data_IF_906371293672
#
_entry.id   IF_906371293672
#
_cell.length_a   1.000
_cell.length_b   1.000
_cell.length_c   1.000
_cell.angle_alpha   90.00
_cell.angle_beta   90.00
_cell.angle_gamma   90.00
#
_symmetry.space_group_name_H-M   'P 1'
#
loop_
_entity.id
_entity.type
_entity.pdbx_description
1 polymer ?
#
# COMPACT_ATOMS: atom_id res chain seq x y z
N UNK A 1 5.66 -14.77 5.55
CA UNK A 1 7.12 -13.98 4.56
C UNK A 1 6.51 -13.10 3.71
N UNK A 2 6.60 -11.50 3.49
CA UNK A 2 6.36 -11.08 2.45
C UNK A 2 7.07 -10.17 1.85
N UNK A 3 7.12 -9.98 0.55
CA UNK A 3 8.13 -9.78 0.12
C UNK A 3 7.45 -8.81 -1.51
N UNK A 4 7.66 -7.50 -1.33
CA UNK A 4 7.50 -6.31 -2.42
C UNK A 4 8.42 -6.09 -3.20
N UNK A 5 7.89 -5.35 -3.95
CA UNK A 5 9.11 -4.87 -5.25
C UNK A 5 7.79 -3.20 -5.39
N UNK A 6 8.75 -2.45 -4.89
CA UNK A 6 7.94 -1.13 -5.53
C UNK A 6 8.72 -0.73 -7.03
N UNK A 7 7.67 -0.12 -8.30
CA UNK A 7 7.97 0.30 -8.99
C UNK A 7 7.19 1.32 -9.25
N UNK A 8 7.75 2.79 -8.89
CA UNK A 8 6.71 4.22 -9.03
C UNK A 8 8.31 5.57 -9.13
N UNK A 9 8.45 5.32 -9.52
CA UNK A 9 8.87 6.69 -10.88
C UNK A 9 7.66 7.68 -10.73
N UNK A 10 6.85 8.55 -10.40
CA UNK A 10 6.13 9.66 -9.90
C UNK A 10 6.57 10.76 -10.08
N UNK A 11 6.46 11.80 -11.82
CA UNK A 11 6.75 13.09 -11.62
C UNK A 11 6.95 13.74 -10.77
N UNK A 12 8.23 14.25 -10.42
CA UNK A 12 8.40 15.24 -8.75
C UNK A 12 7.02 16.64 -9.62
N UNK A 13 6.47 16.62 -8.78
CA UNK A 13 5.41 17.65 -8.57
C UNK A 13 5.53 18.60 -7.53
N UNK A 14 6.23 19.78 -7.74
CA UNK A 14 6.79 20.95 -6.99
C UNK A 14 5.67 21.50 -6.05
N UNK A 15 5.54 21.19 -4.91
CA UNK A 15 4.67 21.55 -3.79
C UNK A 15 4.16 22.94 -3.96
N UNK A 16 4.62 23.77 -5.11
CA UNK A 16 4.08 25.38 -5.00
C UNK A 16 2.86 25.44 -6.07
N UNK A 17 2.53 24.10 -6.97
CA UNK A 17 1.95 24.41 -7.96
C UNK A 17 0.36 24.00 -7.61
N UNK A 18 0.25 22.78 -6.06
CA UNK A 18 -0.86 22.62 -5.41
C UNK A 18 -1.74 23.64 -5.23
N UNK A 19 -1.32 24.79 -4.63
CA UNK A 19 -1.97 25.60 -3.74
C UNK A 19 -2.86 27.45 -5.00
N UNK A 20 -2.81 26.64 -6.07
CA UNK A 20 -3.16 28.27 -7.13
C UNK A 20 -4.23 27.51 -7.74
N UNK A 21 -5.22 26.34 -7.31
CA UNK A 21 -6.55 26.47 -8.30
C UNK A 21 -7.16 26.58 -6.70
N UNK A 22 -7.56 27.41 -6.38
CA UNK A 22 -9.35 27.56 -5.36
C UNK A 22 -9.41 29.11 -4.87
N UNK A 23 -9.87 29.90 -6.14
CA UNK A 23 -10.52 31.23 -5.69
C UNK A 23 -10.89 32.15 -7.03
N UNK A 24 -12.22 31.53 -7.15
CA UNK A 24 -13.70 32.28 -7.78
C UNK A 24 -14.96 31.88 -7.79
N UNK A 25 -15.59 32.43 -6.98
CA UNK A 25 -16.78 32.92 -7.06
C UNK A 25 -18.25 32.14 -6.79
N UNK A 26 -19.15 31.96 -5.35
CA UNK A 26 -20.57 32.27 -6.54
C UNK A 26 -21.59 32.66 -5.34
N UNK A 27 -21.89 33.84 -5.22
CA UNK A 27 -23.18 34.12 -4.58
C UNK A 27 -24.01 34.22 -5.20
N UNK A 28 -24.99 32.94 -4.68
CA UNK A 28 -26.54 32.56 -5.04
C UNK A 28 -27.59 32.44 -3.86
N UNK A 29 -27.91 33.32 -3.53
CA UNK A 29 -29.30 33.23 -2.79
C UNK A 29 -30.29 32.43 -3.49
N UNK A 30 -30.38 30.86 -2.77
CA UNK A 30 -31.26 29.81 -3.05
C UNK A 30 -31.23 28.74 -2.12
N UNK A 31 -32.73 28.59 -1.56
CA UNK A 31 -33.15 27.78 -0.30
C UNK A 31 -32.27 26.51 -0.50
N UNK A 32 -31.77 26.38 0.95
CA UNK A 32 -31.14 25.32 1.34
C UNK A 32 -31.99 23.70 0.98
N UNK A 33 -31.81 23.50 -0.19
CA UNK A 33 -31.95 22.26 -1.17
C UNK A 33 -30.96 21.41 0.17
N UNK A 34 -31.21 20.62 1.11
CA UNK A 34 -30.74 19.49 1.66
C UNK A 34 -30.29 18.17 0.65
N UNK A 35 -29.26 18.46 0.06
CA UNK A 35 -28.34 17.59 -0.69
C UNK A 35 -28.27 16.62 -0.13
N UNK A 36 -28.63 15.43 -0.27
CA UNK A 36 -28.71 14.25 0.45
C UNK A 36 -26.83 14.13 -0.22
N UNK A 37 -26.09 14.09 1.07
CA UNK A 37 -24.88 13.41 1.22
C UNK A 37 -25.08 12.22 0.45
N UNK A 38 -24.79 11.54 -0.50
CA UNK A 38 -24.56 10.26 -0.58
C UNK A 38 -23.42 9.97 -0.02
N UNK A 39 -23.57 9.00 0.35
CA UNK A 39 -22.30 8.17 1.79
C UNK A 39 -21.28 8.42 0.99
N UNK A 40 -20.41 9.11 1.29
CA UNK A 40 -18.89 9.19 1.27
C UNK A 40 -18.59 7.65 0.57
N UNK A 41 -17.78 7.59 -0.37
CA UNK A 41 -17.29 5.95 -0.65
C UNK A 41 -16.88 5.60 0.45
N UNK A 42 -16.88 4.14 1.29
CA UNK A 42 -16.02 3.23 2.03
C UNK A 42 -14.99 2.82 1.08
N UNK A 43 -13.31 2.63 1.97
CA UNK A 43 -12.67 2.09 1.39
C UNK A 43 -12.92 0.80 1.46
N UNK A 44 -12.65 -0.01 -0.01
CA UNK A 44 -13.10 -1.57 -0.30
C UNK A 44 -12.02 -2.29 -0.29
N UNK A 45 -12.31 -3.67 0.03
CA UNK A 45 -11.09 -4.70 0.04
C UNK A 45 -11.12 -5.37 -1.30
N UNK A 46 -9.87 -4.73 -1.99
CA UNK A 46 -9.81 -5.27 -3.71
C UNK A 46 -9.87 -6.70 -3.70
N UNK A 47 -10.69 -7.57 -4.93
CA UNK A 47 -10.41 -8.72 -4.98
C UNK A 47 -9.13 -9.47 -5.30
N UNK A 48 -8.78 -10.37 -5.27
CA UNK A 48 -7.54 -11.02 -5.62
C UNK A 48 -6.99 -10.79 -7.14
N UNK A 49 -5.79 -10.76 -7.96
CA UNK A 49 -5.67 -10.99 -9.30
C UNK A 49 -5.76 -11.96 -9.58
N UNK A 50 -6.12 -13.12 -9.01
CA UNK A 50 -6.11 -14.74 -9.38
C UNK A 50 -7.04 -15.05 -8.29
N UNK A 51 -7.38 -17.02 -8.66
CA UNK A 51 -7.75 -17.14 -7.71
C UNK A 51 -7.02 -17.96 -6.71
N UNK A 52 -8.13 -18.32 -5.66
CA UNK A 52 -7.38 -18.67 -4.10
C UNK A 52 -6.68 -19.99 -4.27
N UNK A 53 -6.42 -20.65 -5.07
CA UNK A 53 -5.72 -21.47 -5.01
C UNK A 53 -4.75 -21.69 -6.23
N UNK A 54 -4.66 -20.21 -7.09
CA UNK A 54 -3.67 -20.07 -7.72
C UNK A 54 -2.39 -20.52 -7.60
N UNK A 55 -2.15 -19.88 -6.52
CA UNK A 55 -0.76 -20.22 -5.81
C UNK A 55 -0.07 -21.09 -5.22
N UNK A 56 -0.85 -22.87 -5.01
CA UNK A 56 -0.34 -23.76 -4.36
C UNK A 56 0.66 -24.20 -5.35
N UNK A 57 1.76 -24.87 -4.74
CA UNK A 57 1.59 -25.62 -3.70
C UNK A 57 1.99 -24.34 -2.80
N UNK A 58 2.90 -23.16 -2.81
CA UNK A 58 3.92 -21.96 -2.47
C UNK A 58 2.60 -21.44 -1.10
N UNK A 59 1.63 -20.99 -1.34
CA UNK A 59 1.00 -20.49 -0.36
C UNK A 59 -0.51 -20.86 -1.03
N UNK A 60 -0.95 -22.07 0.06
CA UNK A 60 -2.17 -22.48 -0.12
C UNK A 60 -3.59 -21.72 -0.14
N UNK A 61 -4.70 -22.35 -0.88
CA UNK A 61 -5.95 -21.50 -0.96
C UNK A 61 -6.47 -21.08 0.80
N UNK A 62 -6.67 -22.26 1.53
CA UNK A 62 -6.97 -21.82 3.02
C UNK A 62 -5.65 -20.64 3.35
N UNK A 63 -4.26 -20.33 3.81
CA UNK A 63 -3.95 -19.24 3.67
C UNK A 63 -4.29 -17.88 3.23
N UNK A 64 -4.28 -18.07 1.71
CA UNK A 64 -4.78 -16.57 1.42
C UNK A 64 -6.70 -16.46 1.90
N UNK A 65 -7.28 -17.54 1.65
CA UNK A 65 -8.50 -17.13 2.64
C UNK A 65 -8.41 -16.40 3.65
N UNK A 66 -7.39 -16.86 4.47
CA UNK A 66 -7.47 -16.06 6.18
C UNK A 66 -6.64 -15.08 5.91
N UNK A 67 -5.26 -14.96 4.94
CA UNK A 67 -4.78 -13.47 5.35
C UNK A 67 -5.21 -12.79 4.20
N UNK A 68 -5.92 -12.99 3.08
CA UNK A 68 -6.90 -11.51 2.06
C UNK A 68 -7.94 -11.38 2.93
N UNK A 69 -9.06 -12.46 2.68
CA UNK A 69 -10.39 -12.62 3.42
C UNK A 69 -11.08 -12.32 5.11
N UNK A 70 -9.91 -12.54 5.87
CA UNK A 70 -10.15 -11.88 7.08
C UNK A 70 -9.34 -10.87 7.84
N UNK A 71 -7.80 -11.51 7.30
CA UNK A 71 -6.82 -10.75 8.19
C UNK A 71 -6.37 -9.27 7.12
N UNK A 72 -6.33 -8.93 6.36
CA UNK A 72 -6.75 -7.72 5.17
C UNK A 72 -7.96 -7.25 5.16
N UNK A 73 -9.10 -7.84 5.38
CA UNK A 73 -10.60 -7.11 5.32
C UNK A 73 -10.95 -6.72 6.77
N UNK A 74 -10.18 -7.00 7.91
CA UNK A 74 -9.96 -7.19 9.40
C UNK A 74 -9.54 -5.24 9.34
N UNK A 75 -8.67 -4.88 8.35
CA UNK A 75 -8.14 -3.17 8.80
C UNK A 75 -8.18 -2.47 7.69
N UNK A 76 -9.65 -3.17 6.91
CA UNK A 76 -10.45 -2.34 5.80
C UNK A 76 -11.41 -1.90 7.18
N UNK A 77 -12.63 -2.97 7.44
CA UNK A 77 -13.06 -2.80 8.41
C UNK A 77 -12.70 -1.57 9.36
N UNK A 78 -11.75 -2.07 10.12
CA UNK A 78 -11.54 -0.81 10.95
C UNK A 78 -11.07 0.48 10.53
N UNK A 79 -10.36 0.50 9.22
CA UNK A 79 -9.88 1.83 8.67
C UNK A 79 -11.50 2.48 8.61
N UNK A 80 -13.03 1.70 7.81
CA UNK A 80 -13.78 2.51 7.61
C UNK A 80 -14.47 3.50 8.99
N UNK A 81 -14.65 1.78 9.88
CA UNK A 81 -14.99 3.00 11.17
C UNK A 81 -14.48 3.67 11.45
N UNK A 82 -12.59 4.15 11.67
CA UNK A 82 -11.94 5.16 12.20
C UNK A 82 -12.26 6.57 11.59
N UNK A 83 -12.47 6.33 10.00
CA UNK A 83 -13.19 7.59 9.57
C UNK A 83 -14.11 8.30 9.26
N UNK A 84 -15.00 6.81 9.00
CA UNK A 84 -16.17 7.55 9.23
C UNK A 84 -16.66 8.56 10.16
N UNK A 85 -17.35 9.50 9.71
CA UNK A 85 -17.92 10.98 10.65
C UNK A 85 -16.54 12.15 11.05
N UNK A 86 -15.67 11.69 10.34
CA UNK A 86 -14.49 12.59 10.48
C UNK A 86 -14.31 13.46 9.62
N UNK A 87 -13.42 14.21 9.80
CA UNK A 87 -12.38 15.39 8.00
C UNK A 87 -11.92 14.19 7.92
N UNK A 88 -11.25 12.71 7.99
CA UNK A 88 -10.51 12.00 6.89
C UNK A 88 -11.89 11.04 5.95
N UNK A 89 -13.38 11.28 6.21
CA UNK A 89 -14.41 10.54 5.69
C UNK A 89 -14.12 11.37 4.38
N UNK A 90 -14.06 10.08 3.23
CA UNK A 90 -14.26 10.18 2.11
C UNK A 90 -12.56 10.54 0.98
N UNK A 91 -11.81 10.60 2.00
CA UNK A 91 -10.59 10.71 0.91
C UNK A 91 -9.91 9.21 0.65
N UNK A 92 -8.91 9.82 0.08
CA UNK A 92 -8.41 8.11 -0.54
C UNK A 92 -7.22 7.97 0.48
N UNK A 93 -7.18 6.56 -0.03
CA UNK A 93 -6.41 5.71 1.33
C UNK A 93 -4.73 6.62 1.16
N UNK A 94 -4.00 7.01 0.28
CA UNK A 94 -3.17 7.48 0.08
C UNK A 94 -2.95 8.88 0.74
N UNK A 95 -4.26 9.70 0.68
CA UNK A 95 -4.75 10.77 1.49
C UNK A 95 -4.92 10.65 2.81
N UNK A 96 -5.65 9.21 3.32
CA UNK A 96 -5.48 8.95 4.68
C UNK A 96 -4.24 8.83 5.35
N UNK A 97 -3.26 7.92 4.66
CA UNK A 97 -2.22 7.73 5.19
C UNK A 97 -1.47 9.51 5.30
N UNK A 98 -1.41 10.35 4.68
CA UNK A 98 -0.70 11.14 4.33
C UNK A 98 -0.62 12.44 5.68
N UNK A 99 -2.23 11.97 5.69
CA UNK A 99 -2.82 12.73 6.57
C UNK A 99 -2.39 12.45 7.95
N UNK A 100 -2.23 11.10 8.36
CA UNK A 100 -2.47 10.80 9.56
C UNK A 100 -0.45 10.23 10.24
N UNK A 101 0.22 10.13 9.11
CA UNK A 101 1.37 10.00 9.33
C UNK A 101 2.19 10.76 10.48
N UNK A 102 2.84 10.14 11.26
CA UNK A 102 3.71 10.74 12.71
C UNK A 102 2.82 11.33 13.65
N UNK A 103 1.24 11.44 13.30
CA UNK A 103 0.58 12.08 14.54
C UNK A 103 0.33 10.79 15.32
N UNK A 104 0.67 11.03 16.47
CA UNK A 104 0.29 10.09 17.84
C UNK A 104 -0.92 9.74 18.02
N UNK A 105 -1.82 11.06 18.03
CA UNK A 105 -3.42 11.09 18.34
C UNK A 105 -4.30 10.14 17.05
N UNK A 106 -3.51 9.97 15.70
CA UNK A 106 -3.84 9.19 14.51
C UNK A 106 -3.42 7.97 14.43
N UNK A 107 -2.40 7.67 15.18
CA UNK A 107 -1.55 6.24 15.14
C UNK A 107 -2.34 4.83 14.69
N UNK A 108 -3.78 5.20 15.09
CA UNK A 108 -4.47 3.79 14.58
C UNK A 108 -4.88 4.03 13.14
N UNK A 109 -5.43 5.00 12.64
CA UNK A 109 -5.98 5.48 11.79
C UNK A 109 -4.54 5.25 10.49
N UNK A 110 -3.71 5.42 10.51
CA UNK A 110 -2.40 5.65 10.07
C UNK A 110 -2.15 4.25 9.95
N UNK A 111 -1.95 3.09 10.90
CA UNK A 111 -1.58 1.53 10.96
C UNK A 111 -2.96 0.50 10.24
N UNK A 112 -4.20 1.15 10.46
CA UNK A 112 -5.12 0.70 9.24
C UNK A 112 -5.02 1.01 8.04
N UNK A 113 -4.70 2.30 7.71
CA UNK A 113 -4.87 2.66 6.27
C UNK A 113 -3.23 2.08 5.66
N UNK A 114 -2.29 2.32 6.41
CA UNK A 114 -1.05 1.74 5.72
C UNK A 114 -1.15 0.20 5.82
N UNK A 115 -1.34 -0.58 6.77
CA UNK A 115 -1.47 -2.07 6.55
C UNK A 115 -2.33 -2.36 5.17
N UNK A 116 -3.48 -1.60 5.07
CA UNK A 116 -4.52 -1.92 3.69
C UNK A 116 -3.51 -1.70 2.55
N UNK A 117 -3.05 -0.38 2.51
CA UNK A 117 -2.23 -0.14 0.88
C UNK A 117 -0.88 -1.41 0.73
N UNK A 118 -0.26 -1.45 2.27
CA UNK A 118 0.50 -2.28 2.16
C UNK A 118 0.30 -4.05 1.85
N UNK A 119 -0.68 -4.25 1.84
CA UNK A 119 -1.61 -5.95 1.32
C UNK A 119 -2.10 -5.84 0.07
N UNK A 120 -2.63 -4.22 -0.43
CA UNK A 120 -3.22 -4.12 -1.93
C UNK A 120 -1.83 -4.22 -2.62
N UNK A 121 -0.75 -3.57 -2.31
CA UNK A 121 0.59 -4.10 -3.00
C UNK A 121 1.06 -5.25 -2.71
N UNK A 122 1.31 -6.08 -1.91
CA UNK A 122 1.43 -6.97 -1.63
C UNK A 122 1.02 -8.15 -2.50
N UNK A 123 -0.56 -7.89 -2.71
CA UNK A 123 -1.28 -9.20 -3.36
C UNK A 123 -0.71 -8.85 -5.18
N UNK A 124 -0.25 -7.27 -5.62
CA UNK A 124 -0.28 -7.57 -7.30
C UNK A 124 1.09 -7.15 -7.24
N UNK A 125 1.68 -7.79 -6.15
CA UNK A 125 3.45 -8.37 -6.13
C UNK A 125 3.54 -10.10 -6.82
N UNK A 126 2.55 -10.79 -6.23
CA UNK A 126 2.43 -11.91 -6.72
C UNK A 126 1.12 -12.51 -7.75
N UNK A 127 1.76 -13.32 -8.22
CA UNK A 127 1.36 -13.84 -9.26
C UNK A 127 1.37 -15.74 -9.65
N UNK A 128 0.19 -16.30 -10.27
CA UNK A 128 0.62 -17.99 -10.59
C UNK A 128 1.19 -17.97 -11.36
N UNK A 129 2.48 -18.95 -10.84
CA UNK A 129 3.42 -19.33 -11.91
C UNK A 129 4.66 -18.42 -11.71
N UNK A 130 4.67 -17.69 -11.05
CA UNK A 130 5.50 -16.43 -10.99
C UNK A 130 7.29 -17.02 -10.27
N UNK A 131 7.81 -16.37 -10.51
CA UNK A 131 9.57 -16.53 -9.86
C UNK A 131 10.51 -16.54 -11.84
N UNK A 132 10.85 -16.77 -11.85
CA UNK A 132 12.30 -17.02 -12.83
C UNK A 132 12.84 -15.88 -12.66
N UNK A 133 13.62 -15.71 -14.11
CA UNK A 133 14.64 -13.91 -13.97
C UNK A 133 13.91 -12.67 -13.95
N UNK A 134 14.52 -11.72 -13.46
CA UNK A 134 13.66 -10.16 -13.50
C UNK A 134 13.32 -9.89 -14.59
N UNK A 135 12.89 -9.26 -15.24
CA UNK A 135 13.44 -7.83 -16.93
C UNK A 135 14.62 -7.50 -16.67
N UNK A 136 15.19 -7.51 -18.09
CA UNK A 136 15.89 -7.24 -17.92
C UNK A 136 16.47 -5.79 -17.76
N UNK A 137 15.66 -4.62 -17.55
CA UNK A 137 15.88 -3.32 -16.55
C UNK A 137 16.06 -3.42 -15.40
N UNK A 138 15.20 -4.41 -14.50
CA UNK A 138 15.29 -4.62 -13.17
C UNK A 138 16.56 -5.16 -12.81
N UNK A 139 17.17 -6.75 -13.55
CA UNK A 139 18.33 -7.27 -13.31
C UNK A 139 19.45 -6.27 -13.48
N UNK A 140 19.19 -5.43 -14.46
CA UNK A 140 20.77 -4.44 -14.52
C UNK A 140 20.50 -3.39 -12.86
N UNK A 141 19.74 -3.14 -12.08
CA UNK A 141 19.67 -2.60 -11.05
C UNK A 141 19.74 -3.32 -10.02
N UNK A 142 19.38 -4.78 -9.91
CA UNK A 142 20.01 -5.56 -9.34
C UNK A 142 21.31 -5.70 -8.99
N UNK A 143 21.50 -6.13 -10.44
CA UNK A 143 23.19 -6.74 -10.47
C UNK A 143 24.33 -4.94 -9.87
N UNK A 144 23.64 -4.02 -10.51
CA UNK A 144 24.78 -2.88 -9.85
C UNK A 144 24.40 -2.42 -8.10
N UNK A 145 23.01 -2.66 -7.59
CA UNK A 145 23.08 -2.74 -6.23
C UNK A 145 23.48 -3.57 -5.24
N UNK A 146 23.59 -5.13 -5.71
CA UNK A 146 23.64 -6.54 -5.01
C UNK A 146 24.55 -7.50 -5.53
N UNK A 147 25.22 -7.01 -6.68
CA UNK A 147 26.45 -8.05 -7.44
C UNK A 147 25.16 -8.99 -8.29
N UNK A 148 24.55 -9.85 -7.98
CA UNK A 148 23.86 -10.44 -8.12
C UNK A 148 22.28 -10.67 -7.81
N UNK A 149 21.30 -11.29 -8.61
CA UNK A 149 19.59 -11.59 -8.41
C UNK A 149 19.86 -12.73 -7.02
N UNK A 150 20.68 -14.30 -6.78
CA UNK A 150 20.96 -14.49 -5.46
C UNK A 150 21.73 -14.01 -4.65
N UNK A 151 22.05 -12.91 -4.58
CA UNK A 151 22.87 -12.03 -3.71
C UNK A 151 21.22 -10.94 -3.14
N UNK A 152 20.57 -10.42 -4.07
CA UNK A 152 19.40 -9.66 -3.32
C UNK A 152 18.01 -10.20 -2.92
N UNK A 153 17.81 -11.80 -3.39
CA UNK A 153 17.07 -12.43 -2.99
C UNK A 153 17.82 -13.01 -1.61
N UNK A 154 19.08 -13.32 -1.41
CA UNK A 154 19.58 -13.33 0.33
C UNK A 154 19.43 -12.64 0.95
N UNK A 155 19.61 -11.56 0.60
CA UNK A 155 19.25 -9.90 1.68
C UNK A 155 17.94 -9.78 1.65
N UNK A 156 16.98 -10.00 0.58
CA UNK A 156 15.33 -9.47 1.08
C UNK A 156 15.11 -10.80 2.07
N UNK A 157 15.31 -12.32 1.86
CA UNK A 157 14.81 -12.87 2.99
C UNK A 157 15.59 -12.43 4.06
N UNK A 158 16.99 -12.24 4.05
CA UNK A 158 17.24 -12.14 5.58
C UNK A 158 16.36 -10.77 6.38
N UNK A 159 16.19 -9.75 5.54
CA UNK A 159 15.67 -8.36 6.03
C UNK A 159 13.98 -9.62 6.33
N UNK A 160 13.59 -9.99 5.95
CA UNK A 160 12.34 -10.43 6.32
C UNK A 160 12.15 -11.15 7.62
N UNK A 161 13.19 -12.40 7.41
CA UNK A 161 13.14 -13.30 9.03
C UNK A 161 13.92 -12.45 10.00
N UNK A 162 14.94 -11.78 9.90
CA UNK A 162 14.55 -11.10 10.69
C UNK A 162 13.90 -9.85 11.89
N UNK A 163 12.85 -9.47 10.67
CA UNK A 163 11.94 -8.62 11.32
C UNK A 163 11.17 -9.05 12.57
N UNK A 164 11.53 -8.63 13.88
CA UNK A 164 10.59 -8.38 15.01
C UNK A 164 9.37 -8.81 14.61
N UNK A 165 8.39 -9.23 15.17
CA UNK A 165 6.76 -9.27 15.09
C UNK A 165 6.14 -9.15 14.07
N UNK A 166 5.33 -8.45 13.51
CA UNK A 166 4.53 -7.82 12.84
C UNK A 166 5.41 -7.08 11.99
N UNK A 167 5.54 -7.10 10.50
CA UNK A 167 6.44 -6.23 9.36
C UNK A 167 6.38 -6.75 8.00
N UNK A 168 7.04 -5.95 7.15
CA UNK A 168 7.26 -6.01 5.98
C UNK A 168 8.54 -5.97 5.51
N UNK A 169 9.44 -6.68 4.62
CA UNK A 169 10.84 -6.50 3.82
C UNK A 169 9.81 -5.79 2.21
N UNK A 170 11.14 -4.67 1.60
CA UNK A 170 10.65 -4.19 0.77
C UNK A 170 12.12 -4.20 0.19
N UNK A 171 11.60 -4.40 -1.62
CA UNK A 171 13.11 -4.02 -2.41
C UNK A 171 12.50 -2.79 -2.93
N UNK A 172 13.35 -1.80 -2.52
CA UNK A 172 12.82 -0.47 -2.77
C UNK A 172 13.90 0.20 -4.03
N UNK A 173 13.37 1.02 -4.42
CA UNK A 173 14.20 2.15 -5.18
C UNK A 173 15.02 3.57 -4.73
N UNK A 174 15.95 3.68 -4.56
CA UNK A 174 16.73 4.88 -4.25
C UNK A 174 17.66 5.83 -5.32
N UNK A 175 16.67 6.56 -6.11
CA UNK A 175 17.36 6.68 -7.18
C UNK A 175 17.47 5.69 -8.32
N UNK A 176 18.82 5.86 -8.89
CA UNK A 176 19.17 5.02 -9.84
C UNK A 176 19.35 3.39 -9.21
N UNK A 177 19.84 3.31 -7.82
CA UNK A 177 19.94 2.00 -6.72
C UNK A 177 18.85 1.39 -6.23
N UNK A 178 18.84 -0.25 -6.25
CA UNK A 178 17.84 -0.72 -5.28
C UNK A 178 18.26 -1.08 -3.98
N UNK A 179 17.39 -0.97 -2.81
CA UNK A 179 18.14 -1.09 -1.42
C UNK A 179 16.73 -2.05 -0.49
N UNK A 180 17.20 -2.99 -0.20
CA UNK A 180 16.20 -3.64 1.16
C UNK A 180 16.06 -2.96 2.32
N UNK A 181 14.79 -2.89 1.96
CA UNK A 181 14.51 -2.19 3.94
C UNK A 181 13.37 -3.18 4.87
N UNK A 182 13.57 -3.13 5.45
CA UNK A 182 12.56 -3.42 6.79
C UNK A 182 11.58 -2.97 7.70
N UNK A 183 10.39 -2.79 7.87
CA UNK A 183 9.79 -2.05 8.44
C UNK A 183 9.20 -2.68 9.47
N UNK A 184 8.80 -2.10 10.52
CA UNK A 184 8.02 -2.78 11.72
C UNK A 184 6.41 -2.25 11.68
N UNK A 185 5.81 -3.52 11.52
CA UNK A 185 4.16 -2.84 11.61
C UNK A 185 3.74 -2.73 10.54
N UNK A 186 3.18 -1.09 9.87
CA UNK A 186 2.14 -0.54 8.85
C UNK A 186 3.69 0.72 8.47
N UNK A 187 5.01 0.77 8.75
CA UNK A 187 5.72 2.40 8.60
C UNK A 187 5.68 1.76 6.69
#
# INVERSE_FOLDING_TARGET
MHTAILNGAAPAHNRRDFLRAAAATLVALGTPARVALGAAPEHSLPALPYALNALDPVLSADTLGYHHGKHHKAYVDNLNRLVTGTELTGLSLEQVIAATAGKAAQAAVFNNAAQVWNHNFYWQSLRPQGGGEPPAELRRHIEASFGSLAACKKELAAAALSQFGSGWAWLAADGDRLKVVKTGNAE
#
